data_IF_945096183573
#
_entry.id   IF_945096183573
#
_cell.length_a   1.000
_cell.length_b   1.000
_cell.length_c   1.000
_cell.angle_alpha   90.00
_cell.angle_beta   90.00
_cell.angle_gamma   90.00
#
_symmetry.space_group_name_H-M   'P 1'
#
loop_
_entity.id
_entity.type
_entity.pdbx_description
1 polymer ?
#
# COMPACT_ATOMS: atom_id res chain seq x y z
N UNK A 1 0.67 -4.58 13.48
CA UNK A 1 0.50 -3.08 13.70
C UNK A 1 -0.39 -2.23 12.84
N UNK A 2 -1.47 -1.79 13.67
CA UNK A 2 -1.88 -0.42 13.04
C UNK A 2 -1.60 0.33 12.27
N UNK A 3 -1.73 0.93 11.04
CA UNK A 3 -1.39 1.37 9.95
C UNK A 3 -2.50 2.46 9.90
N UNK A 4 -2.26 3.90 10.32
CA UNK A 4 -3.07 4.88 10.20
C UNK A 4 -3.41 5.60 9.13
N UNK A 5 -2.31 5.75 8.40
CA UNK A 5 -2.27 6.24 6.84
C UNK A 5 -0.97 5.58 5.92
N UNK A 6 -0.68 5.81 4.67
CA UNK A 6 -0.19 4.85 3.67
C UNK A 6 0.27 6.78 2.60
N UNK A 7 1.79 6.79 2.84
CA UNK A 7 1.99 7.76 1.96
C UNK A 7 2.15 6.92 0.98
N UNK A 8 1.90 7.61 -0.41
CA UNK A 8 2.49 6.95 -2.21
C UNK A 8 3.45 7.96 -2.70
N UNK A 9 4.20 6.57 -3.25
CA UNK A 9 5.06 7.65 -4.39
C UNK A 9 4.39 7.34 -5.84
N UNK A 10 4.45 8.81 -6.79
CA UNK A 10 3.81 8.57 -7.93
C UNK A 10 4.50 8.46 -8.72
N UNK A 11 5.11 6.95 -9.61
CA UNK A 11 6.21 7.21 -10.39
C UNK A 11 5.53 7.85 -11.82
N UNK A 12 6.19 7.59 -12.41
CA UNK A 12 5.91 8.34 -13.77
C UNK A 12 5.21 7.93 -14.84
N UNK A 13 4.97 6.66 -14.29
CA UNK A 13 3.79 5.67 -15.31
C UNK A 13 2.24 5.55 -14.56
N UNK A 14 2.30 6.61 -13.52
CA UNK A 14 0.97 6.49 -13.19
C UNK A 14 0.59 5.19 -11.59
N UNK A 15 1.86 4.63 -11.81
CA UNK A 15 1.31 3.58 -10.76
C UNK A 15 2.22 4.40 -9.26
N UNK A 16 1.37 3.88 -8.40
CA UNK A 16 1.50 4.36 -6.87
C UNK A 16 1.72 3.06 -6.45
N UNK A 17 3.32 3.28 -5.49
CA UNK A 17 3.38 2.66 -4.81
C UNK A 17 3.71 3.05 -3.22
N UNK A 18 3.62 2.39 -2.31
CA UNK A 18 4.02 2.98 -0.85
C UNK A 18 5.47 3.50 -0.64
N UNK A 19 5.47 4.73 -0.15
CA UNK A 19 6.60 5.26 0.09
C UNK A 19 6.87 5.40 1.32
N UNK A 20 5.85 5.69 2.28
CA UNK A 20 6.07 5.50 4.09
C UNK A 20 4.41 5.24 4.46
N UNK A 21 4.62 4.36 6.20
CA UNK A 21 3.16 4.77 7.00
C UNK A 21 3.25 5.08 7.78
N UNK A 22 2.46 5.28 8.61
CA UNK A 22 2.00 6.31 9.72
C UNK A 22 1.44 5.25 10.78
N UNK A 23 2.10 5.41 11.80
CA UNK A 23 1.59 4.40 13.16
C UNK A 23 1.51 5.64 14.21
N UNK A 24 0.77 6.10 14.60
CA UNK A 24 0.75 7.39 15.18
C UNK A 24 1.29 8.38 14.80
N UNK A 25 2.01 9.14 15.60
CA UNK A 25 3.04 10.42 15.01
C UNK A 25 4.19 9.86 14.30
N UNK A 26 4.02 8.87 14.37
CA UNK A 26 5.73 7.90 13.63
C UNK A 26 5.19 8.09 11.72
N UNK A 27 6.48 8.69 10.89
CA UNK A 27 6.15 8.16 10.11
C UNK A 27 7.60 7.40 9.93
N UNK A 28 7.39 5.92 9.29
CA UNK A 28 7.94 4.65 9.07
C UNK A 28 8.04 4.87 7.44
N UNK A 29 9.56 5.42 6.48
CA UNK A 29 9.87 4.91 5.42
C UNK A 29 9.34 3.17 4.98
N UNK A 30 9.19 3.16 3.57
CA UNK A 30 9.32 1.77 2.98
C UNK A 30 10.50 1.17 2.66
N UNK A 31 11.48 0.46 3.04
CA UNK A 31 12.63 0.05 2.55
C UNK A 31 12.55 -0.45 1.39
N UNK A 32 11.47 -1.14 1.09
CA UNK A 32 11.04 -2.45 -0.36
C UNK A 32 10.02 -2.68 -0.26
N UNK A 33 9.04 -2.63 -1.38
CA UNK A 33 7.81 -3.49 -1.78
C UNK A 33 8.24 -4.92 -1.96
N UNK A 34 7.84 -5.70 -0.98
CA UNK A 34 8.10 -7.64 -1.46
C UNK A 34 7.59 -7.60 -2.45
N UNK A 35 6.19 -7.48 -2.58
CA UNK A 35 5.10 -8.27 -3.54
C UNK A 35 3.73 -7.01 -3.90
N UNK A 36 3.54 -7.34 -4.63
CA UNK A 36 1.96 -6.38 -5.03
C UNK A 36 1.34 -7.45 -5.97
N UNK A 37 0.08 -7.48 -5.43
CA UNK A 37 -1.05 -8.52 -5.95
C UNK A 37 -2.79 -7.36 -6.29
N UNK A 38 -2.95 -7.82 -7.39
CA UNK A 38 -4.11 -7.32 -7.25
C UNK A 38 -5.54 -7.59 -7.47
N UNK A 39 -6.34 -7.58 -6.61
CA UNK A 39 -7.30 -8.94 -6.13
C UNK A 39 -9.19 -8.37 -6.84
N UNK A 40 -9.42 -8.83 -7.35
CA UNK A 40 -10.89 -8.44 -8.30
C UNK A 40 -11.59 -9.16 -6.72
N UNK A 41 -12.85 -8.26 -6.26
CA UNK A 41 -13.72 -9.29 -5.73
C UNK A 41 -15.14 -9.12 -6.99
N UNK A 42 -14.91 -10.47 -7.13
CA UNK A 42 -16.01 -10.81 -8.11
C UNK A 42 -17.97 -10.35 -7.61
N UNK A 43 -17.89 -10.00 -6.10
CA UNK A 43 -19.47 -9.46 -5.67
C UNK A 43 -19.73 -8.43 -5.97
N UNK A 44 -18.87 -7.73 -5.73
CA UNK A 44 -19.05 -6.29 -5.67
C UNK A 44 -18.22 -5.36 -6.84
N UNK A 45 -17.10 -5.75 -7.84
CA UNK A 45 -16.46 -5.62 -8.61
C UNK A 45 -15.11 -4.65 -8.32
N UNK A 46 -15.06 -4.61 -6.95
CA UNK A 46 -14.15 -3.66 -6.16
C UNK A 46 -13.13 -4.57 -6.71
N UNK A 47 -11.52 -3.31 -6.84
CA UNK A 47 -10.71 -3.73 -7.36
C UNK A 47 -9.62 -3.75 -6.23
N UNK A 48 -9.12 -3.81 -5.72
CA UNK A 48 -7.80 -3.59 -5.02
C UNK A 48 -6.34 -4.22 -5.27
N UNK A 49 -5.50 -3.47 -4.45
CA UNK A 49 -4.12 -4.03 -4.68
C UNK A 49 -3.46 -3.90 -3.24
N UNK A 50 -2.42 -5.28 -3.28
CA UNK A 50 -2.37 -5.25 -1.64
C UNK A 50 -0.48 -5.29 -1.67
N UNK A 51 -0.02 -4.68 -1.35
CA UNK A 51 1.35 -4.53 -1.03
C UNK A 51 1.98 -5.06 0.52
N UNK A 52 3.23 -6.49 0.00
CA UNK A 52 3.79 -6.32 1.07
C UNK A 52 5.40 -5.88 1.30
N UNK A 53 5.25 -5.02 2.20
CA UNK A 53 6.29 -4.04 2.51
C UNK A 53 7.30 -4.76 3.17
N UNK A 54 8.80 -4.08 3.42
CA UNK A 54 9.17 -4.43 4.34
C UNK A 54 9.49 -2.47 4.72
N UNK A 55 9.38 -2.44 5.87
CA UNK A 55 9.61 -1.04 6.59
C UNK A 55 11.29 -0.83 6.99
N UNK A 56 11.58 0.13 6.95
CA UNK A 56 13.36 0.74 7.45
C UNK A 56 13.70 0.20 8.74
N UNK A 57 12.67 -0.17 10.07
CA UNK A 57 12.93 -0.75 11.01
C UNK A 57 13.27 -2.28 10.90
N UNK A 58 12.81 -3.20 10.04
CA UNK A 58 12.55 -4.09 10.18
C UNK A 58 11.56 -5.10 9.72
N UNK A 59 10.16 -4.24 10.24
CA UNK A 59 8.45 -4.84 10.75
C UNK A 59 8.40 -5.05 9.17
N UNK A 60 7.38 -5.64 8.73
CA UNK A 60 6.85 -6.50 7.78
C UNK A 60 5.50 -5.85 7.70
N UNK A 61 4.69 -5.30 6.57
CA UNK A 61 3.24 -4.48 6.73
C UNK A 61 2.60 -5.16 5.82
N UNK A 62 1.48 -5.10 5.72
CA UNK A 62 0.69 -5.61 4.16
C UNK A 62 -0.64 -4.36 4.08
N UNK A 63 -0.13 -3.33 3.11
CA UNK A 63 -1.16 -2.66 2.75
C UNK A 63 -2.30 -2.74 1.93
N UNK A 64 -3.39 -2.56 2.14
CA UNK A 64 -4.76 -2.78 1.14
C UNK A 64 -4.76 -1.15 0.45
N UNK A 65 -4.59 -1.03 -0.66
CA UNK A 65 -5.07 0.31 -1.59
C UNK A 65 -5.95 -0.21 -2.44
N UNK A 66 -7.29 0.70 -2.32
CA UNK A 66 -8.29 0.61 -3.23
C UNK A 66 -8.14 1.25 -4.74
N UNK A 67 -8.14 0.15 -5.92
CA UNK A 67 -7.92 1.28 -7.22
C UNK A 67 -9.00 1.53 -7.41
N UNK A 68 -9.37 2.76 -8.09
CA UNK A 68 -9.91 3.27 -8.87
C UNK A 68 -11.86 2.94 -8.77
N UNK A 69 -12.65 3.53 -7.91
CA UNK A 69 -14.41 3.14 -8.73
C UNK A 69 -14.28 3.32 -9.97
N UNK A 70 -14.76 2.55 -10.35
CA UNK A 70 -15.51 2.83 -11.52
C UNK A 70 -16.59 3.76 -11.43
N UNK A 71 -16.77 4.39 -12.13
CA UNK A 71 -17.65 5.52 -12.05
C UNK A 71 -18.90 5.19 -12.86
#
# INVERSE_FOLDING_TARGET
MKIDRVEYYAGGWGEEKPLAVYKGDERILVKKVISAERILDSLTGEKKEVFDCLLINGERVKIEKPIGTPS
#
